data_IF_049264393917
#
_entry.id   IF_049264393917
#
_cell.length_a   1.000
_cell.length_b   1.000
_cell.length_c   1.000
_cell.angle_alpha   90.00
_cell.angle_beta   90.00
_cell.angle_gamma   90.00
#
_symmetry.space_group_name_H-M   'P 1'
#
loop_
_entity.id
_entity.type
_entity.pdbx_description
1 polymer ?
#
# COMPACT_ATOMS: atom_id res chain seq x y z
N UNK A 1 -10.09 1.48 4.74
CA UNK A 1 -10.00 0.12 4.58
C UNK A 1 -8.89 0.22 5.87
N UNK A 2 -8.37 -0.94 6.56
CA UNK A 2 -7.44 -0.94 7.76
C UNK A 2 -6.88 -2.15 7.62
N UNK A 3 -5.55 -2.51 7.62
CA UNK A 3 -4.68 -3.02 8.11
C UNK A 3 -4.10 -3.85 9.18
N UNK A 4 -3.88 -4.81 9.06
CA UNK A 4 -2.66 -5.06 10.23
C UNK A 4 -1.17 -6.20 9.81
N UNK A 5 -0.62 -5.87 10.69
CA UNK A 5 0.82 -6.34 10.72
C UNK A 5 1.51 -6.46 11.67
N UNK A 6 2.78 -7.43 11.67
CA UNK A 6 2.85 -7.72 12.71
C UNK A 6 4.52 -7.59 12.78
N UNK A 7 5.49 -6.89 13.11
CA UNK A 7 7.49 -6.56 13.49
C UNK A 7 7.71 -8.03 12.72
N UNK A 8 8.57 -8.08 11.76
CA UNK A 8 9.53 -9.11 11.34
C UNK A 8 9.25 -10.13 10.47
N UNK A 9 7.78 -10.14 10.28
CA UNK A 9 7.03 -10.67 9.45
C UNK A 9 6.44 -10.03 8.24
N UNK A 10 7.27 -10.60 6.89
CA UNK A 10 6.63 -10.75 6.05
C UNK A 10 5.05 -10.70 5.55
N UNK A 11 4.73 -9.59 5.14
CA UNK A 11 3.08 -8.70 4.73
C UNK A 11 2.81 -8.88 2.95
N UNK A 12 1.83 -9.42 2.88
CA UNK A 12 1.41 -8.94 1.30
C UNK A 12 0.18 -9.56 1.47
N UNK A 13 -0.75 -9.02 0.43
CA UNK A 13 -2.00 -9.04 0.20
C UNK A 13 -2.64 -8.45 -1.05
N UNK A 14 -3.76 -9.06 -1.72
CA UNK A 14 -4.20 -8.50 -3.37
C UNK A 14 -5.41 -7.70 -3.30
N UNK A 15 -5.46 -6.32 -3.02
CA UNK A 15 -6.27 -5.77 -3.81
C UNK A 15 -7.09 -5.80 -4.61
N UNK A 16 -8.35 -5.82 -4.94
CA UNK A 16 -9.54 -5.69 -5.97
C UNK A 16 -10.49 -4.08 -6.05
N UNK A 17 -10.13 -4.21 -7.72
CA UNK A 17 -10.80 -2.86 -8.01
C UNK A 17 -12.01 -2.97 -8.95
N UNK A 18 -12.77 -2.61 -9.14
CA UNK A 18 -13.93 -2.48 -9.85
C UNK A 18 -13.62 -2.13 -11.32
N UNK A 19 -12.54 -2.05 -11.82
CA UNK A 19 -12.35 -1.20 -12.86
C UNK A 19 -11.06 -2.35 -13.19
N UNK A 20 -10.88 -2.46 -14.65
CA UNK A 20 -9.17 -2.84 -15.54
C UNK A 20 -8.05 -1.79 -14.99
N UNK A 21 -7.11 -2.05 -14.85
CA UNK A 21 -5.82 -0.96 -14.52
C UNK A 21 -4.74 -1.14 -15.25
N UNK A 22 -5.08 -1.23 -16.72
CA UNK A 22 -4.33 -1.91 -17.63
C UNK A 22 -3.51 -0.34 -18.19
N UNK A 23 -2.41 -0.22 -18.03
CA UNK A 23 -1.80 1.00 -18.55
C UNK A 23 -2.22 2.04 -17.17
N UNK A 24 -1.97 1.67 -16.24
CA UNK A 24 -2.08 2.34 -14.42
C UNK A 24 -0.67 2.12 -14.14
N UNK A 25 -0.19 3.43 -13.27
CA UNK A 25 0.85 3.10 -12.51
C UNK A 25 0.52 3.45 -11.41
N UNK A 26 0.74 2.21 -10.29
CA UNK A 26 0.43 1.90 -9.01
C UNK A 26 1.49 2.27 -7.97
N UNK A 27 1.46 2.81 -7.22
CA UNK A 27 2.18 3.06 -5.69
C UNK A 27 1.48 3.34 -4.55
N UNK A 28 2.01 2.76 -3.39
CA UNK A 28 1.68 2.52 -2.45
C UNK A 28 2.61 3.15 -1.40
N UNK A 29 2.42 3.23 -0.35
CA UNK A 29 3.31 4.32 0.79
C UNK A 29 2.64 4.36 2.32
N UNK A 30 3.70 3.88 3.26
CA UNK A 30 2.94 3.70 4.77
C UNK A 30 3.40 5.88 5.43
N UNK A 31 2.24 5.87 5.84
CA UNK A 31 2.72 7.46 6.31
C UNK A 31 2.29 7.46 7.82
N UNK A 32 3.16 8.61 8.34
CA UNK A 32 2.84 8.59 9.92
C UNK A 32 1.37 9.82 10.22
N UNK A 33 0.67 9.22 11.19
CA UNK A 33 -0.31 9.77 11.35
C UNK A 33 -0.57 10.94 12.10
N UNK A 34 1.00 11.67 12.39
CA UNK A 34 0.99 13.05 12.63
C UNK A 34 1.50 13.50 11.75
N UNK A 35 2.71 13.29 11.11
CA UNK A 35 3.01 14.64 10.24
C UNK A 35 2.76 14.91 8.83
N UNK A 36 2.07 12.95 8.16
CA UNK A 36 1.58 12.79 7.65
C UNK A 36 2.74 12.50 6.08
N UNK A 37 3.66 12.79 6.54
CA UNK A 37 4.95 11.98 6.07
C UNK A 37 5.24 10.80 5.42
N UNK A 38 5.91 10.46 4.58
CA UNK A 38 5.99 8.82 3.99
C UNK A 38 7.52 8.66 4.87
N UNK A 39 6.53 7.20 5.66
CA UNK A 39 7.69 6.69 6.45
C UNK A 39 7.94 5.30 5.95
N UNK A 40 7.59 5.02 4.87
CA UNK A 40 7.86 3.79 4.02
C UNK A 40 7.24 3.43 3.00
N UNK A 41 7.70 3.14 1.66
CA UNK A 41 7.11 2.68 0.31
C UNK A 41 6.99 1.28 0.32
N UNK A 42 5.61 1.06 0.22
CA UNK A 42 5.32 -0.43 -0.11
C UNK A 42 5.28 -1.02 -1.17
N UNK A 43 6.16 -1.99 -1.70
CA UNK A 43 5.95 -2.54 -2.49
C UNK A 43 4.60 -2.79 -3.71
N UNK A 44 4.34 -2.44 -4.86
CA UNK A 44 3.54 -3.03 -5.44
C UNK A 44 3.91 -3.62 -6.78
N UNK A 45 2.58 -4.31 -7.07
CA UNK A 45 2.66 -5.15 -8.29
C UNK A 45 1.18 -5.55 -9.03
N UNK A 46 1.31 -5.29 -9.87
CA UNK A 46 -0.19 -5.13 -10.98
C UNK A 46 -0.07 -6.89 -10.65
N UNK A 47 -0.98 -7.72 -10.35
CA UNK A 47 -1.47 -9.21 -10.32
C UNK A 47 -2.28 -9.46 -11.32
N UNK A 48 -3.20 -8.79 -11.76
CA UNK A 48 -4.28 -8.89 -12.94
C UNK A 48 -4.53 -7.55 -13.13
N UNK A 49 -3.53 -6.89 -14.26
CA UNK A 49 -4.64 -5.60 -14.28
C UNK A 49 -5.90 -5.59 -15.35
N UNK A 50 -5.84 -6.72 -15.67
CA UNK A 50 -7.49 -6.84 -16.63
C UNK A 50 -8.74 -6.68 -15.48
N UNK A 51 -8.39 -7.39 -14.53
CA UNK A 51 -9.29 -7.85 -13.46
C UNK A 51 -9.04 -6.44 -12.13
N UNK A 52 -8.39 -5.71 -12.12
CA UNK A 52 -8.12 -4.55 -11.66
C UNK A 52 -7.28 -5.33 -10.64
N UNK A 53 -6.51 -6.09 -10.11
CA UNK A 53 -5.77 -6.85 -9.16
C UNK A 53 -4.43 -6.16 -8.62
N UNK A 54 -4.21 -5.63 -7.63
CA UNK A 54 -2.97 -5.18 -7.07
C UNK A 54 -2.54 -5.51 -5.71
N UNK A 55 -1.22 -6.45 -5.96
CA UNK A 55 -0.44 -6.52 -4.69
C UNK A 55 -0.13 -5.55 -4.07
N UNK A 56 -0.13 -5.50 -2.68
CA UNK A 56 0.85 -4.86 -2.00
C UNK A 56 1.52 -6.15 -0.96
N UNK A 57 3.02 -5.32 -0.94
CA UNK A 57 4.09 -6.10 0.23
C UNK A 57 4.48 -5.37 0.68
N UNK A 58 5.27 -5.95 2.13
CA UNK A 58 6.56 -5.26 2.97
C UNK A 58 7.58 -6.61 3.08
N UNK A 59 8.75 -6.43 2.75
CA UNK A 59 9.63 -7.76 3.48
C UNK A 59 9.54 -7.71 5.00
N UNK A 60 10.17 -8.86 5.23
CA UNK A 60 10.10 -9.08 6.76
C UNK A 60 11.54 -7.54 7.47
N UNK A 61 12.31 -7.61 6.77
CA UNK A 61 13.41 -6.37 6.62
C UNK A 61 12.77 -5.11 6.88
N UNK A 62 11.78 -4.62 6.15
CA UNK A 62 10.86 -3.40 6.01
C UNK A 62 10.11 -3.10 7.22
N UNK A 63 9.45 -4.28 7.74
CA UNK A 63 8.24 -4.50 8.77
C UNK A 63 8.97 -4.28 10.12
N UNK A 64 10.34 -5.61 10.22
CA UNK A 64 11.05 -5.38 11.43
C UNK A 64 11.32 -3.56 11.67
N UNK A 65 11.47 -3.16 10.36
CA UNK A 65 12.28 -1.05 10.96
C UNK A 65 11.03 -0.48 11.07
N UNK A 66 9.74 -0.91 11.54
CA UNK A 66 8.27 0.04 12.05
C UNK A 66 8.44 -0.14 13.77
N UNK A 67 8.28 0.95 14.02
CA UNK A 67 7.78 0.69 15.50
C UNK A 67 6.22 0.36 15.65
N UNK A 68 6.31 -0.30 16.73
CA UNK A 68 4.93 -0.26 17.40
C UNK A 68 3.84 0.66 17.31
N UNK A 69 2.68 0.28 16.34
CA UNK A 69 1.94 1.65 16.90
C UNK A 69 0.85 1.34 15.15
N UNK A 70 0.40 2.87 15.42
CA UNK A 70 -0.96 3.01 14.30
C UNK A 70 -0.52 4.10 13.07
N UNK A 71 0.00 3.43 11.94
CA UNK A 71 0.30 4.41 10.85
C UNK A 71 -0.73 4.42 9.80
N UNK A 72 -0.64 5.47 8.70
CA UNK A 72 -1.72 5.43 7.81
C UNK A 72 -1.25 4.84 6.67
N UNK A 73 -1.80 4.48 5.58
CA UNK A 73 -1.27 4.05 4.38
C UNK A 73 -2.04 4.82 2.99
N UNK A 74 -1.77 4.65 2.30
CA UNK A 74 -2.57 5.19 0.59
C UNK A 74 -1.64 4.40 -0.36
N UNK A 75 -2.77 4.18 -1.87
CA UNK A 75 -2.64 3.75 -2.77
C UNK A 75 -2.87 4.89 -3.58
N UNK A 76 -1.79 4.98 -4.64
CA UNK A 76 -2.22 6.03 -5.63
C UNK A 76 -2.20 5.74 -7.10
N UNK A 77 -2.76 5.92 -8.13
CA UNK A 77 -2.90 5.21 -9.08
C UNK A 77 -2.80 6.71 -10.51
N UNK A 78 -1.86 7.04 -11.20
CA UNK A 78 -1.48 7.30 -12.34
C UNK A 78 -2.28 6.62 -13.64
N UNK A 79 -3.57 6.85 -13.97
CA UNK A 79 -4.14 6.64 -14.91
C UNK A 79 -3.61 6.99 -16.59
N UNK A 80 -3.49 6.30 -17.51
CA UNK A 80 -3.08 6.80 -19.06
C UNK A 80 -3.38 8.19 -19.12
N UNK A 81 -2.31 9.26 -19.46
CA UNK A 81 -2.74 10.43 -19.66
C UNK A 81 -1.88 11.28 -18.40
N UNK A 82 -1.60 10.58 -17.63
CA UNK A 82 -1.13 11.17 -16.16
C UNK A 82 -2.32 11.62 -15.49
N UNK A 83 -3.16 11.28 -15.19
CA UNK A 83 -4.21 11.88 -14.24
C UNK A 83 -3.38 11.16 -12.68
N UNK A 84 -3.62 11.61 -11.78
CA UNK A 84 -3.00 10.97 -10.79
C UNK A 84 -4.23 10.88 -9.65
N UNK A 85 -4.81 9.72 -8.95
CA UNK A 85 -5.23 10.03 -7.85
C UNK A 85 -4.90 8.76 -6.72
N UNK A 86 -5.42 9.55 -5.57
CA UNK A 86 -5.45 8.44 -4.58
C UNK A 86 -6.77 7.24 -4.89
N UNK A 87 -6.29 6.07 -4.71
CA UNK A 87 -7.12 4.82 -5.10
C UNK A 87 -7.64 4.43 -4.06
N UNK A 88 -7.00 4.31 -2.45
CA UNK A 88 -7.37 4.02 -1.49
C UNK A 88 -6.68 4.60 -0.42
N UNK A 89 -6.86 4.54 0.89
CA UNK A 89 -6.16 4.97 1.92
C UNK A 89 -6.96 4.59 3.32
N UNK A 90 -6.47 4.67 4.25
CA UNK A 90 -6.21 3.71 5.95
C UNK A 90 -5.50 3.89 6.54
N UNK A 91 -5.55 2.85 7.59
CA UNK A 91 -4.67 3.22 8.85
C UNK A 91 -4.45 1.49 8.74
N UNK A 92 -2.85 1.27 9.03
CA UNK A 92 -2.00 0.05 9.45
C UNK A 92 -1.89 0.15 10.89
N UNK A 93 -2.14 -0.55 11.67
CA UNK A 93 -2.09 -1.42 13.06
C UNK A 93 -0.54 -1.99 12.97
N UNK A 94 0.38 -1.81 13.60
CA UNK A 94 2.01 -2.93 13.48
C UNK A 94 1.72 -3.11 15.11
N UNK A 95 1.75 -4.27 14.97
CA UNK A 95 2.39 -5.07 16.61
C UNK A 95 3.66 -5.94 16.64
N UNK A 96 4.11 -5.98 17.43
CA UNK A 96 4.66 -6.96 18.45
C UNK A 96 4.84 -7.95 17.93
#
# INVERSE_FOLDING_TARGET
MSLSLRRGDEFGTVISFDLPLTGYAVTASLTSLVSGATVLPITTTLVNATAGQVGIALSEAQTAALAVGTYGWQLIWVAPGAVQRTALSGTVEVTA
#
